data_IF_881099930930
#
_entry.id   IF_881099930930
#
_cell.length_a   1.000
_cell.length_b   1.000
_cell.length_c   1.000
_cell.angle_alpha   90.00
_cell.angle_beta   90.00
_cell.angle_gamma   90.00
#
_symmetry.space_group_name_H-M   'P 1'
#
loop_
_entity.id
_entity.type
_entity.pdbx_description
1 polymer ?
#
# COMPACT_ATOMS: atom_id res chain seq x y z
N UNK A 1 0.85 -62.55 1.13
CA UNK A 1 1.43 -61.76 1.92
C UNK A 1 1.79 -60.91 1.32
N UNK A 2 1.70 -60.03 0.37
CA UNK A 2 2.78 -59.52 -0.59
C UNK A 2 3.70 -58.60 -0.01
N UNK A 3 5.49 -58.82 -0.12
CA UNK A 3 6.12 -58.24 -0.13
C UNK A 3 5.97 -56.73 -0.15
N UNK A 4 4.99 -55.82 -0.53
CA UNK A 4 4.99 -54.61 -1.24
C UNK A 4 4.35 -54.11 0.63
N UNK A 5 3.44 -54.74 1.09
CA UNK A 5 2.92 -54.53 2.68
C UNK A 5 3.95 -54.28 3.90
N UNK A 6 5.32 -55.43 3.81
CA UNK A 6 6.01 -55.59 4.71
C UNK A 6 7.05 -54.07 4.82
N UNK A 7 7.25 -53.99 3.48
CA UNK A 7 8.36 -52.91 3.23
C UNK A 7 7.23 -51.20 3.13
N UNK A 8 5.94 -50.72 2.88
CA UNK A 8 5.34 -50.04 3.56
C UNK A 8 5.22 -49.63 4.99
N UNK A 9 5.06 -50.91 5.69
CA UNK A 9 5.14 -51.40 7.26
C UNK A 9 5.78 -50.06 7.70
N UNK A 10 7.15 -51.12 7.52
CA UNK A 10 8.60 -50.56 7.44
C UNK A 10 9.07 -48.98 7.58
N UNK A 11 8.07 -49.10 6.62
CA UNK A 11 8.55 -47.01 6.54
C UNK A 11 7.48 -46.42 7.14
N UNK A 12 6.61 -46.66 7.21
CA UNK A 12 5.94 -46.02 8.52
C UNK A 12 6.30 -46.25 9.84
N UNK A 13 6.35 -47.40 9.85
CA UNK A 13 6.69 -47.34 11.38
C UNK A 13 7.77 -46.64 12.00
N UNK A 14 9.01 -46.30 10.54
CA UNK A 14 10.29 -45.77 11.06
C UNK A 14 9.79 -44.16 11.12
N UNK A 15 8.59 -43.28 10.24
CA UNK A 15 8.44 -42.65 10.17
C UNK A 15 7.87 -41.96 11.61
N UNK A 16 7.00 -42.79 12.16
CA UNK A 16 6.21 -42.54 13.20
C UNK A 16 7.44 -42.67 14.75
N UNK A 17 8.02 -43.46 14.40
CA UNK A 17 9.45 -43.16 15.64
C UNK A 17 10.24 -42.06 15.40
N UNK A 18 11.13 -42.06 14.18
CA UNK A 18 11.44 -40.42 13.76
C UNK A 18 10.27 -38.89 14.51
N UNK A 19 9.26 -38.88 14.48
CA UNK A 19 8.42 -37.78 14.71
C UNK A 19 8.30 -37.91 16.08
N UNK A 20 7.92 -39.04 16.68
CA UNK A 20 8.17 -39.56 18.40
C UNK A 20 9.56 -38.52 18.93
N UNK A 21 10.48 -39.20 18.13
CA UNK A 21 11.86 -38.94 19.02
C UNK A 21 11.90 -37.66 19.05
N UNK A 22 11.87 -36.78 17.54
CA UNK A 22 12.07 -35.18 17.38
C UNK A 22 11.39 -34.49 18.41
N UNK A 23 9.69 -34.96 18.64
CA UNK A 23 8.39 -34.17 19.28
C UNK A 23 9.16 -34.51 20.70
N UNK A 24 9.77 -35.52 21.25
CA UNK A 24 10.33 -35.86 22.39
C UNK A 24 11.59 -35.21 23.11
N UNK A 25 12.41 -35.32 22.27
CA UNK A 25 13.44 -34.62 21.93
C UNK A 25 13.11 -33.19 22.27
N UNK A 26 12.65 -32.47 21.82
CA UNK A 26 12.08 -30.76 21.65
C UNK A 26 11.10 -30.81 23.56
N UNK A 27 10.47 -31.49 23.77
CA UNK A 27 9.93 -31.94 25.07
C UNK A 27 11.07 -31.88 26.38
N UNK A 28 11.89 -32.68 26.10
CA UNK A 28 13.00 -32.85 27.06
C UNK A 28 13.98 -31.30 27.38
N UNK A 29 14.02 -30.85 26.00
CA UNK A 29 15.17 -29.44 25.98
C UNK A 29 13.89 -28.42 25.78
N UNK A 30 13.88 -28.01 27.45
CA UNK A 30 13.36 -26.94 27.49
C UNK A 30 13.91 -25.51 27.30
N UNK A 31 15.17 -25.35 25.88
CA UNK A 31 15.29 -24.34 25.93
C UNK A 31 14.79 -23.35 24.79
N UNK A 32 13.86 -24.65 23.86
CA UNK A 32 13.27 -23.82 22.93
C UNK A 32 12.18 -22.31 23.60
N UNK A 33 12.70 -20.74 22.95
CA UNK A 33 12.45 -19.91 23.44
C UNK A 33 10.93 -19.76 22.97
N UNK A 34 9.65 -19.82 23.30
CA UNK A 34 8.14 -19.38 22.90
C UNK A 34 8.26 -18.19 21.96
N UNK A 35 9.17 -17.50 21.69
CA UNK A 35 9.49 -16.15 20.78
C UNK A 35 9.75 -16.89 19.38
N UNK A 36 10.59 -17.96 19.18
CA UNK A 36 10.88 -18.36 17.92
C UNK A 36 9.66 -19.57 17.39
N UNK A 37 9.11 -20.50 18.28
CA UNK A 37 8.18 -21.15 18.38
C UNK A 37 6.77 -19.90 17.59
N UNK A 38 6.54 -19.34 18.13
CA UNK A 38 5.99 -18.12 17.18
C UNK A 38 6.32 -17.55 16.28
N UNK A 39 7.80 -17.37 15.93
CA UNK A 39 8.15 -16.80 14.68
C UNK A 39 8.24 -17.98 13.62
N UNK A 40 7.88 -19.09 14.07
CA UNK A 40 7.64 -20.34 12.87
C UNK A 40 6.61 -20.65 12.55
N UNK A 41 5.41 -20.00 13.81
CA UNK A 41 3.88 -20.13 13.06
C UNK A 41 3.98 -19.25 12.58
N UNK A 42 4.43 -18.10 12.33
CA UNK A 42 3.69 -16.92 11.26
C UNK A 42 4.72 -17.21 10.69
N UNK A 43 5.52 -17.61 10.17
CA UNK A 43 5.95 -17.91 9.28
C UNK A 43 5.10 -18.93 7.97
N UNK A 44 4.93 -19.82 8.54
CA UNK A 44 4.15 -21.22 8.04
C UNK A 44 2.83 -20.69 8.18
N UNK A 45 2.13 -20.35 9.30
CA UNK A 45 0.80 -19.18 9.49
C UNK A 45 0.64 -18.21 7.90
N UNK A 46 2.00 -17.67 8.16
CA UNK A 46 1.75 -16.10 7.21
C UNK A 46 1.90 -16.63 6.12
N UNK A 47 2.30 -17.63 5.40
CA UNK A 47 1.63 -17.98 3.74
C UNK A 47 0.12 -18.39 3.64
N UNK A 48 -0.34 -18.98 4.97
CA UNK A 48 -1.40 -19.33 4.32
C UNK A 48 -2.36 -17.90 4.27
N UNK A 49 -1.89 -16.99 5.62
CA UNK A 49 -2.94 -15.48 6.07
C UNK A 49 -2.79 -14.83 4.81
N UNK A 50 -1.27 -14.52 4.07
CA UNK A 50 -1.21 -13.84 2.73
C UNK A 50 -2.22 -14.11 1.92
N UNK A 51 -3.23 -14.91 1.83
CA UNK A 51 -3.75 -15.27 0.64
C UNK A 51 -5.27 -14.76 0.76
N UNK A 52 -5.73 -14.51 2.68
CA UNK A 52 -7.10 -14.35 2.94
C UNK A 52 -7.02 -13.06 3.75
N UNK A 53 -6.12 -12.37 3.67
CA UNK A 53 -5.76 -10.96 4.19
C UNK A 53 -5.99 -10.07 3.23
N UNK A 54 -5.94 -9.70 2.13
CA UNK A 54 -6.05 -8.35 1.50
C UNK A 54 -6.95 -7.31 2.38
N UNK A 55 -6.32 -6.82 3.30
CA UNK A 55 -7.70 -5.57 3.98
C UNK A 55 -6.56 -5.44 5.37
N UNK A 56 -5.37 -3.64 5.24
CA UNK A 56 -5.32 -3.24 6.28
C UNK A 56 -4.56 -3.28 7.06
N UNK A 57 -3.65 -2.24 6.63
CA UNK A 57 -3.16 -0.91 7.97
C UNK A 57 -1.44 -2.06 8.57
N UNK A 58 -0.25 -1.76 7.50
CA UNK A 58 0.85 -1.56 9.48
C UNK A 58 1.17 0.05 8.93
N UNK A 59 1.12 1.00 9.67
CA UNK A 59 1.44 2.25 9.88
C UNK A 59 2.90 2.23 10.46
N UNK A 60 3.58 3.68 9.66
CA UNK A 60 4.95 3.62 10.25
C UNK A 60 5.92 2.93 9.83
N UNK A 61 6.68 3.15 9.03
CA UNK A 61 7.69 3.53 8.54
C UNK A 61 8.43 5.00 8.04
N UNK A 62 8.47 5.39 9.30
CA UNK A 62 8.95 6.89 9.07
C UNK A 62 10.42 6.83 8.53
N UNK A 63 11.18 6.48 7.32
CA UNK A 63 11.57 6.66 6.36
C UNK A 63 11.85 8.65 6.34
N UNK A 64 12.26 8.90 6.65
CA UNK A 64 12.95 10.56 6.88
C UNK A 64 13.76 10.25 5.70
N UNK A 65 13.43 10.12 4.14
CA UNK A 65 14.06 10.66 3.20
C UNK A 65 12.43 12.34 2.90
N UNK A 66 13.35 13.09 2.21
CA UNK A 66 12.08 14.34 2.40
C UNK A 66 11.96 13.81 0.34
N UNK A 67 10.90 12.98 0.73
CA UNK A 67 10.00 12.74 -0.48
C UNK A 67 9.91 14.08 -1.38
N UNK A 68 10.60 14.80 -2.02
CA UNK A 68 10.37 16.21 -2.94
C UNK A 68 8.52 15.66 -3.45
N UNK A 69 7.61 16.54 -2.85
CA UNK A 69 6.62 16.57 -3.48
C UNK A 69 6.48 17.79 -4.43
N UNK A 70 5.46 17.37 -5.47
CA UNK A 70 4.80 18.36 -6.25
C UNK A 70 3.90 18.36 -6.09
N UNK A 71 2.92 19.60 -6.31
CA UNK A 71 1.47 19.27 -6.44
C UNK A 71 1.20 20.04 -7.40
N UNK A 72 0.05 19.32 -8.09
CA UNK A 72 -0.18 19.17 -9.47
C UNK A 72 -1.49 19.93 -9.68
N UNK A 73 -2.20 20.90 -10.74
CA UNK A 73 -3.65 21.53 -11.13
C UNK A 73 -4.16 20.78 -12.38
N UNK A 74 -5.01 20.22 -11.41
CA UNK A 74 -5.85 19.33 -12.30
C UNK A 74 -7.62 19.88 -12.82
N UNK A 75 -7.53 20.39 -14.24
CA UNK A 75 -8.57 21.36 -14.80
C UNK A 75 -9.52 20.63 -15.76
N UNK A 76 -10.81 21.01 -16.06
CA UNK A 76 -11.64 20.77 -16.83
C UNK A 76 -12.71 19.33 -16.13
N UNK A 77 -12.34 19.03 -15.08
CA UNK A 77 -12.68 17.64 -14.06
C UNK A 77 -14.73 17.68 -14.66
N UNK A 78 -14.92 16.72 -14.63
CA UNK A 78 -16.64 17.07 -14.72
C UNK A 78 -17.01 17.20 -13.59
N UNK A 79 -18.38 18.08 -13.44
CA UNK A 79 -19.29 18.20 -12.01
C UNK A 79 -19.50 17.24 -11.00
N UNK A 80 -19.30 15.78 -11.90
CA UNK A 80 -19.91 15.14 -10.87
C UNK A 80 -18.16 14.33 -10.63
N UNK A 81 -17.01 14.49 -10.90
CA UNK A 81 -15.93 14.30 -10.50
C UNK A 81 -15.66 14.03 -9.06
N UNK A 82 -15.83 13.28 -7.84
CA UNK A 82 -15.97 13.12 -6.45
C UNK A 82 -14.07 13.27 -6.01
N UNK A 83 -13.65 13.77 -5.45
CA UNK A 83 -12.09 13.17 -5.14
C UNK A 83 -11.64 12.30 -4.58
N UNK A 84 -12.61 11.13 -4.27
CA UNK A 84 -11.89 9.72 -4.46
C UNK A 84 -11.74 9.15 -5.89
N UNK A 85 -12.90 9.74 -6.91
CA UNK A 85 -12.60 9.60 -8.57
C UNK A 85 -11.40 9.89 -8.92
N UNK A 86 -11.05 11.10 -8.29
CA UNK A 86 -9.78 11.90 -9.16
C UNK A 86 -8.34 11.15 -8.48
N UNK A 87 -8.67 10.87 -7.03
CA UNK A 87 -7.50 10.14 -5.91
C UNK A 87 -7.44 8.81 -6.65
N UNK A 88 -8.58 8.02 -6.91
CA UNK A 88 -7.82 6.85 -7.84
C UNK A 88 -7.35 6.74 -8.93
N UNK A 89 -7.66 7.92 -10.04
CA UNK A 89 -7.43 7.79 -11.31
C UNK A 89 -5.96 8.42 -11.40
N UNK A 90 -5.40 8.79 -10.28
CA UNK A 90 -3.94 8.90 -10.57
C UNK A 90 -2.91 8.35 -8.91
N UNK A 91 -4.33 7.66 -8.25
CA UNK A 91 -3.62 6.20 -7.60
C UNK A 91 -2.68 5.24 -9.03
N UNK A 92 -3.19 4.89 -9.74
CA UNK A 92 -3.14 4.10 -11.11
C UNK A 92 -1.81 4.83 -11.72
N UNK A 93 -0.91 6.13 -10.96
CA UNK A 93 -0.39 6.79 -11.99
C UNK A 93 1.24 6.61 -11.00
N UNK A 94 0.91 6.58 -9.24
CA UNK A 94 2.24 7.05 -8.34
C UNK A 94 1.11 7.24 -7.43
N UNK A 95 1.81 7.35 -6.37
CA UNK A 95 1.48 7.48 -4.89
C UNK A 95 0.37 8.63 -4.78
N UNK A 96 -0.61 9.13 -4.19
CA UNK A 96 -1.34 10.38 -3.91
C UNK A 96 -1.28 10.29 -2.42
N UNK A 97 -0.39 11.77 -2.13
CA UNK A 97 -0.63 12.38 -0.53
C UNK A 97 -1.55 12.62 -0.40
N UNK A 98 -2.16 13.78 -1.30
CA UNK A 98 -3.26 14.97 -0.76
C UNK A 98 -4.19 14.88 -2.36
N UNK A 99 -5.66 14.83 -2.37
CA UNK A 99 -6.23 15.67 -3.08
C UNK A 99 -7.26 16.66 -2.53
N UNK A 100 -7.23 17.70 -3.24
CA UNK A 100 -8.54 18.79 -3.03
C UNK A 100 -9.16 19.48 -4.29
N UNK A 101 -10.70 19.22 -4.05
CA UNK A 101 -11.06 19.98 -5.37
C UNK A 101 -11.89 20.79 -4.72
N UNK A 102 -11.55 22.25 -5.66
CA UNK A 102 -12.37 23.78 -5.12
C UNK A 102 -13.87 23.27 -5.90
N UNK A 103 -14.64 23.84 -4.94
CA UNK A 103 -16.58 23.85 -5.00
C UNK A 103 -16.72 25.82 -5.24
N UNK A 104 -17.10 26.22 -5.62
CA UNK A 104 -17.92 27.58 -5.57
C UNK A 104 -18.57 27.72 -4.37
N UNK A 105 -18.28 28.52 -3.37
CA UNK A 105 -18.57 29.39 -2.18
C UNK A 105 -20.30 29.62 -2.23
N UNK A 106 -20.70 30.26 -3.41
CA UNK A 106 -21.73 30.37 -3.49
C UNK A 106 -23.21 29.73 -4.11
N UNK A 107 -22.31 28.84 -5.09
CA UNK A 107 -23.56 28.04 -5.78
C UNK A 107 -23.36 26.42 -5.33
N UNK A 108 -22.13 26.10 -4.33
CA UNK A 108 -21.87 24.90 -3.83
C UNK A 108 -21.75 24.09 -4.79
N UNK A 109 -21.10 24.34 -6.45
CA UNK A 109 -21.09 23.80 -7.46
C UNK A 109 -19.75 23.40 -7.32
N UNK A 110 -19.05 22.44 -8.06
CA UNK A 110 -18.02 22.17 -8.22
C UNK A 110 -17.32 23.33 -9.47
N UNK A 111 -16.12 23.89 -9.38
CA UNK A 111 -15.42 24.24 -10.21
C UNK A 111 -15.46 23.59 -11.55
N UNK A 112 -15.11 22.40 -11.64
CA UNK A 112 -14.07 21.44 -12.34
C UNK A 112 -12.54 21.64 -12.54
N UNK A 113 -12.11 22.27 -11.24
CA UNK A 113 -10.54 22.10 -11.55
C UNK A 113 -10.06 21.38 -9.40
N UNK A 114 -9.16 20.88 -9.60
CA UNK A 114 -8.50 20.85 -7.79
C UNK A 114 -6.82 20.86 -8.23
N UNK A 115 -6.23 20.64 -6.80
CA UNK A 115 -5.25 20.23 -6.84
C UNK A 115 -4.59 18.71 -6.27
N UNK A 116 -3.92 17.98 -6.41
CA UNK A 116 -3.09 16.66 -6.19
C UNK A 116 -2.09 16.98 -6.05
N UNK A 117 -1.49 16.54 -4.56
CA UNK A 117 0.23 16.38 -4.06
C UNK A 117 0.63 15.18 -4.36
N UNK A 118 1.63 14.77 -4.72
CA UNK A 118 2.18 13.63 -5.26
C UNK A 118 3.70 13.69 -5.53
N UNK A 119 4.48 12.54 -5.14
CA UNK A 119 5.95 12.53 -5.14
C UNK A 119 6.15 13.19 -6.74
N UNK A 120 7.48 14.31 -6.47
CA UNK A 120 7.70 14.86 -7.78
C UNK A 120 8.07 13.55 -9.26
N UNK A 121 8.60 12.40 -8.80
CA UNK A 121 8.52 11.61 -10.08
C UNK A 121 7.45 10.87 -10.51
N UNK A 122 6.61 10.80 -9.49
CA UNK A 122 5.06 10.22 -9.90
C UNK A 122 4.07 11.38 -10.60
N UNK A 123 4.79 12.57 -10.46
CA UNK A 123 3.66 13.49 -10.74
C UNK A 123 3.91 14.40 -11.99
N UNK A 124 5.38 14.08 -12.28
CA UNK A 124 5.87 14.26 -13.96
C UNK A 124 5.33 13.51 -14.80
N UNK A 125 4.77 12.22 -13.93
CA UNK A 125 4.00 10.74 -14.91
C UNK A 125 2.89 11.10 -15.19
N UNK A 126 2.41 11.45 -14.11
CA UNK A 126 0.66 11.71 -14.28
C UNK A 126 0.56 12.82 -15.25
N UNK A 127 1.37 13.85 -14.75
CA UNK A 127 0.89 15.06 -16.31
C UNK A 127 1.60 15.11 -17.36
N UNK A 128 2.15 13.93 -17.88
CA UNK A 128 2.62 13.08 -18.98
C UNK A 128 1.33 12.16 -19.75
N UNK A 129 1.10 11.35 -18.62
CA UNK A 129 0.09 10.41 -19.08
C UNK A 129 -1.82 11.31 -18.94
N UNK A 130 -2.24 12.28 -17.91
CA UNK A 130 -2.99 12.30 -18.13
C UNK A 130 -3.78 13.47 -18.32
N UNK A 131 -2.48 14.21 -19.11
CA UNK A 131 -2.64 15.87 -19.28
C UNK A 131 -3.59 15.51 -21.00
N UNK A 132 -4.26 16.16 -21.33
CA UNK A 132 -5.34 15.86 -22.89
C UNK A 132 -5.78 14.51 -22.83
N UNK A 133 -5.60 13.68 -21.93
CA UNK A 133 -6.55 12.84 -21.76
C UNK A 133 -8.28 12.60 -21.31
N UNK A 134 -9.22 11.89 -22.26
CA UNK A 134 -10.53 12.11 -21.71
C UNK A 134 -10.96 11.43 -20.75
N UNK A 135 -11.96 12.59 -20.25
CA UNK A 135 -12.12 11.51 -18.60
C UNK A 135 -14.07 12.12 -18.70
N UNK A 136 -14.61 10.87 -18.68
CA UNK A 136 -16.04 11.17 -18.79
C UNK A 136 -16.35 12.68 -19.70
N UNK A 137 -15.99 11.78 -21.29
CA UNK A 137 -16.37 13.08 -22.19
C UNK A 137 -15.60 14.31 -22.38
N UNK A 138 -14.44 14.35 -21.12
CA UNK A 138 -14.17 15.96 -21.24
C UNK A 138 -12.27 15.98 -21.05
N UNK A 139 -11.73 16.41 -21.72
CA UNK A 139 -10.12 16.73 -21.86
C UNK A 139 -9.38 17.26 -20.51
N UNK A 140 -9.11 16.19 -19.86
CA UNK A 140 -7.92 16.88 -18.98
C UNK A 140 -7.23 18.05 -18.99
N UNK A 141 -6.86 18.69 -17.91
CA UNK A 141 -5.99 19.47 -18.29
C UNK A 141 -5.07 19.18 -17.13
N UNK A 142 -3.94 18.59 -16.92
CA UNK A 142 -3.11 18.22 -15.94
C UNK A 142 -1.58 19.18 -16.27
N UNK A 143 -1.44 20.16 -15.07
CA UNK A 143 -0.31 20.91 -15.12
C UNK A 143 0.48 20.38 -13.85
N UNK A 144 1.67 20.96 -13.75
CA UNK A 144 2.30 21.37 -12.14
C UNK A 144 2.05 22.90 -11.76
N UNK A 145 1.18 22.66 -10.10
CA UNK A 145 0.94 23.74 -9.98
C UNK A 145 1.64 24.73 -8.72
N UNK A 146 1.87 25.91 -9.81
CA UNK A 146 2.73 26.59 -8.73
C UNK A 146 2.15 27.02 -7.16
N UNK A 147 3.02 26.04 -6.45
CA UNK A 147 2.79 26.28 -4.99
C UNK A 147 2.82 27.81 -4.80
N UNK A 148 1.84 28.45 -4.35
CA UNK A 148 1.93 29.73 -3.35
C UNK A 148 2.47 29.68 -2.11
N UNK A 149 3.44 29.59 -1.87
CA UNK A 149 4.69 28.97 -0.38
C UNK A 149 4.77 30.00 0.51
N UNK A 150 3.56 29.60 1.27
CA UNK A 150 3.03 30.49 2.29
C UNK A 150 4.41 30.32 3.20
N UNK A 151 5.17 31.35 2.68
CA UNK A 151 6.28 31.47 3.52
C UNK A 151 5.86 31.66 4.91
N UNK A 152 6.87 30.60 5.78
CA UNK A 152 6.58 30.26 7.32
C UNK A 152 7.91 32.05 7.83
N UNK A 153 7.46 32.75 7.25
CA UNK A 153 8.13 34.04 7.98
C UNK A 153 7.96 33.39 9.57
N UNK A 154 8.85 32.85 10.32
CA UNK A 154 9.10 32.87 11.65
C UNK A 154 10.06 34.32 11.73
N UNK A 155 8.97 35.49 12.03
CA UNK A 155 9.79 36.48 12.74
C UNK A 155 9.13 36.04 14.35
N UNK A 156 10.54 35.42 14.62
CA UNK A 156 10.96 35.55 16.31
C UNK A 156 11.66 36.85 16.09
N UNK A 157 11.09 38.02 16.43
CA UNK A 157 11.53 39.27 17.21
C UNK A 157 11.43 39.53 18.15
N UNK A 158 13.26 40.04 18.93
CA UNK A 158 13.52 40.43 20.12
C UNK A 158 14.08 39.47 21.18
#
# INVERSE_FOLDING_TARGET
>A
MNILDRKTLFTVLLLAILSYALGHFVLLNSQVDPALLLALGIIIGGIASAFASSTGNTGSSSISGSVETTTLYVGNLPYRANEQVVRDLFEEKGRVFSVRLLKDKNTGKRRGFGFVEMPQPDALKAINELNESEFQQRTLKVREAKQKQESLTTNDQD
#
